data_IF_287845445311
#
_entry.id   IF_287845445311
#
_cell.length_a   1.000
_cell.length_b   1.000
_cell.length_c   1.000
_cell.angle_alpha   90.00
_cell.angle_beta   90.00
_cell.angle_gamma   90.00
#
_symmetry.space_group_name_H-M   'P 1'
#
loop_
_entity.id
_entity.type
_entity.pdbx_description
1 polymer ?
#
# COMPACT_ATOMS: atom_id res chain seq x y z
N UNK A 1 8.48 13.36 -11.85
CA UNK A 1 7.54 14.37 -11.74
C UNK A 1 6.92 13.76 -10.13
N UNK A 2 7.75 14.65 -9.20
CA UNK A 2 7.33 14.07 -7.90
C UNK A 2 5.56 13.31 -7.76
N UNK A 3 6.20 12.91 -6.21
CA UNK A 3 4.78 12.12 -6.09
C UNK A 3 4.19 13.13 -5.21
N UNK A 4 2.76 13.80 -4.58
CA UNK A 4 2.28 14.45 -4.03
C UNK A 4 3.01 14.39 -2.56
N UNK A 5 3.33 13.79 -2.05
CA UNK A 5 4.12 13.20 -0.76
C UNK A 5 5.57 14.21 0.01
N UNK A 6 6.53 13.46 -2.05
CA UNK A 6 7.37 14.47 -1.94
C UNK A 6 7.08 16.10 -2.08
N UNK A 7 6.36 16.73 -2.87
CA UNK A 7 5.83 17.65 -3.15
C UNK A 7 5.42 18.57 -2.05
N UNK A 8 4.72 17.80 -0.92
CA UNK A 8 4.45 18.62 0.16
C UNK A 8 5.57 18.74 1.58
N UNK A 9 6.68 17.78 0.98
CA UNK A 9 7.72 17.53 2.04
C UNK A 9 9.16 18.64 1.44
N UNK A 10 8.88 19.26 0.32
CA UNK A 10 9.59 19.64 -0.31
C UNK A 10 11.17 19.01 -0.75
N UNK A 11 10.82 17.44 -0.92
CA UNK A 11 11.31 16.26 -1.21
C UNK A 11 11.88 15.83 -2.83
N UNK A 12 13.33 16.23 -3.00
CA UNK A 12 14.00 16.07 -4.37
C UNK A 12 14.57 15.16 -4.41
N UNK A 13 14.17 14.14 -5.01
CA UNK A 13 15.23 12.98 -5.78
C UNK A 13 15.79 12.86 -6.99
N UNK A 14 16.75 12.86 -6.82
CA UNK A 14 17.50 12.70 -8.72
C UNK A 14 17.02 11.44 -8.96
N UNK A 15 17.49 11.81 -10.17
CA UNK A 15 17.36 10.48 -11.35
C UNK A 15 17.75 9.05 -10.74
N UNK A 16 18.91 9.17 -10.37
CA UNK A 16 19.64 7.96 -9.77
C UNK A 16 18.74 7.44 -8.15
N UNK A 17 18.79 8.26 -7.45
CA UNK A 17 18.22 8.33 -6.29
C UNK A 17 16.54 7.75 -6.53
N UNK A 18 15.89 8.39 -7.11
CA UNK A 18 14.48 7.83 -8.16
C UNK A 18 14.78 5.92 -8.41
N UNK A 19 15.33 5.96 -8.91
CA UNK A 19 15.67 4.75 -9.63
C UNK A 19 16.25 3.50 -8.51
N UNK A 20 17.17 4.29 -7.57
CA UNK A 20 17.05 3.07 -6.79
C UNK A 20 15.95 3.21 -5.37
N UNK A 21 15.10 3.67 -5.16
CA UNK A 21 14.16 3.87 -4.87
C UNK A 21 12.73 3.17 -5.64
N UNK A 22 13.00 2.56 -7.12
CA UNK A 22 11.64 2.33 -7.53
C UNK A 22 11.06 0.80 -7.11
N UNK A 23 11.96 -0.03 -6.39
CA UNK A 23 11.51 -0.96 -5.62
C UNK A 23 10.76 -0.75 -4.55
N UNK A 24 11.43 0.06 -3.89
CA UNK A 24 10.97 0.31 -2.44
C UNK A 24 9.27 1.23 -2.89
N UNK A 25 9.19 1.89 -3.50
CA UNK A 25 8.13 2.82 -3.94
C UNK A 25 7.25 1.82 -4.29
N UNK A 26 7.00 1.17 -5.58
CA UNK A 26 6.27 0.13 -6.04
C UNK A 26 5.62 -0.88 -4.81
N UNK A 27 7.33 -1.16 -3.77
CA UNK A 27 6.47 -2.08 -2.32
C UNK A 27 5.43 -1.44 -1.95
N UNK A 28 5.37 -0.47 -1.48
CA UNK A 28 4.90 0.49 -0.74
C UNK A 28 3.88 0.59 -1.06
N UNK A 29 3.83 1.31 -2.75
CA UNK A 29 1.84 1.01 -3.60
C UNK A 29 1.29 -0.37 -3.30
N UNK A 30 1.49 -1.37 -3.40
CA UNK A 30 1.45 -2.31 -3.15
C UNK A 30 0.75 -2.83 -2.08
N UNK A 31 1.50 -2.27 -0.31
CA UNK A 31 1.03 -2.30 0.61
C UNK A 31 -0.57 -1.52 0.85
N UNK A 32 0.00 -0.19 0.25
CA UNK A 32 -1.28 0.54 0.25
C UNK A 32 -2.46 0.48 -0.64
N UNK A 33 -2.80 -0.18 -1.74
CA UNK A 33 -3.69 -0.71 -2.32
C UNK A 33 -3.97 -1.92 -1.80
N UNK A 34 -3.55 -3.39 -1.66
CA UNK A 34 -4.06 -4.24 -0.50
C UNK A 34 -4.85 -4.20 0.42
N UNK A 35 -4.22 -2.97 1.68
CA UNK A 35 -4.97 -2.01 3.15
C UNK A 35 -6.31 -1.45 2.41
N UNK A 36 -6.26 -0.66 1.26
CA UNK A 36 -7.01 -0.44 0.66
C UNK A 36 -8.34 -1.23 0.51
N UNK A 37 -7.67 -2.52 -0.43
CA UNK A 37 -9.18 -3.69 -1.03
C UNK A 37 -9.52 -3.71 0.18
N UNK A 38 -8.87 -4.40 1.12
CA UNK A 38 -9.28 -5.08 2.60
C UNK A 38 -10.53 -4.18 3.49
N UNK A 39 -10.19 -2.96 3.31
CA UNK A 39 -11.21 -1.96 4.31
C UNK A 39 -12.53 -1.25 3.40
N UNK A 40 -12.07 -1.31 2.03
CA UNK A 40 -12.57 -0.70 1.08
C UNK A 40 -14.35 -1.67 0.39
N UNK A 41 -13.53 -2.62 1.04
CA UNK A 41 -14.66 -3.94 0.51
C UNK A 41 -15.69 -4.35 1.61
N UNK A 42 -15.81 -3.54 2.53
CA UNK A 42 -17.09 -3.46 3.08
C UNK A 42 -17.98 -2.69 2.63
N UNK A 43 -17.72 -1.86 1.72
CA UNK A 43 -18.88 -1.14 1.08
C UNK A 43 -19.14 -1.31 -0.50
N UNK A 44 -17.58 -2.12 -1.26
CA UNK A 44 -17.78 -2.30 -2.14
C UNK A 44 -18.54 -3.69 -3.26
N UNK A 45 -18.27 -4.78 -1.54
CA UNK A 45 -19.10 -5.92 -1.39
C UNK A 45 -20.54 -5.57 -1.72
N UNK A 46 -21.35 -4.68 -1.68
CA UNK A 46 -22.70 -3.77 -1.89
C UNK A 46 -22.72 -3.42 -2.68
N UNK A 47 -21.81 -2.28 -3.50
CA UNK A 47 -22.14 -1.58 -4.47
C UNK A 47 -22.35 -2.54 -5.70
N UNK A 48 -23.69 -2.06 -6.64
CA UNK A 48 -24.04 -2.77 -7.63
C UNK A 48 -23.41 -2.24 -8.67
N UNK A 49 -22.39 -3.11 -9.09
CA UNK A 49 -21.46 -3.20 -10.57
C UNK A 49 -22.72 -3.80 -12.03
N UNK A 50 -22.74 -3.37 -13.19
CA UNK A 50 -23.21 -3.90 -13.41
C UNK A 50 -23.09 -5.27 -13.99
N UNK A 51 -23.86 -6.16 -14.20
CA UNK A 51 -23.49 -7.83 -14.78
C UNK A 51 -22.07 -7.68 -15.45
N UNK A 52 -21.64 -6.95 -16.63
CA UNK A 52 -20.80 -7.01 -16.83
C UNK A 52 -19.06 -6.06 -16.23
N UNK A 53 -19.65 -5.98 -15.61
CA UNK A 53 -18.35 -4.88 -14.61
C UNK A 53 -17.80 -5.81 -13.43
N UNK A 54 -16.35 -6.13 -13.68
CA UNK A 54 -15.31 -6.67 -12.37
C UNK A 54 -15.19 -5.81 -11.17
N UNK A 55 -15.42 -6.46 -10.07
CA UNK A 55 -15.31 -5.71 -8.72
C UNK A 55 -13.91 -5.83 -9.00
N UNK A 56 -13.05 -4.32 -9.02
CA UNK A 56 -11.54 -4.58 -9.21
C UNK A 56 -10.90 -4.01 -7.01
N UNK A 57 -10.71 -5.68 -7.02
CA UNK A 57 -10.92 -6.04 -5.66
C UNK A 57 -10.10 -7.10 -4.93
N UNK A 58 -9.33 -6.86 -4.24
CA UNK A 58 -8.42 -8.37 -3.97
C UNK A 58 -8.98 -9.41 -3.06
N UNK A 59 -9.99 -8.92 -2.31
CA UNK A 59 -10.74 -10.16 -1.79
C UNK A 59 -11.64 -10.78 -2.79
N UNK A 60 -12.56 -10.97 -4.13
CA UNK A 60 -13.24 -11.74 -4.88
C UNK A 60 -12.24 -12.28 -5.86
N UNK A 61 -10.62 -12.02 -5.77
CA UNK A 61 -9.67 -12.70 -6.77
C UNK A 61 -9.21 -13.53 -5.82
N UNK A 62 -9.45 -13.39 -4.31
CA UNK A 62 -8.61 -14.30 -3.59
C UNK A 62 -9.16 -15.44 -3.19
N UNK A 63 -10.98 -14.98 -3.23
CA UNK A 63 -11.64 -16.01 -3.11
C UNK A 63 -11.50 -17.11 -4.22
N UNK A 64 -11.97 -16.38 -5.63
CA UNK A 64 -11.77 -17.49 -7.01
C UNK A 64 -10.67 -18.42 -7.11
N UNK A 65 -9.26 -17.20 -6.66
CA UNK A 65 -8.24 -18.55 -6.59
C UNK A 65 -7.74 -19.49 -6.10
N UNK A 66 -8.40 -19.17 -4.36
CA UNK A 66 -7.56 -19.93 -3.80
C UNK A 66 -9.32 -20.85 -3.39
N UNK A 67 -9.97 -20.87 -3.39
CA UNK A 67 -11.62 -21.15 -3.48
C UNK A 67 -12.03 -20.88 -1.94
N UNK A 68 -11.98 -20.07 -1.64
CA UNK A 68 -11.99 -19.36 -0.34
C UNK A 68 -13.27 -18.68 -0.18
N UNK A 69 -14.17 -18.40 1.36
CA UNK A 69 -14.79 -17.18 1.46
C UNK A 69 -14.77 -16.36 1.63
N UNK A 70 -15.80 -15.35 1.69
CA UNK A 70 -15.06 -14.07 2.00
C UNK A 70 -14.64 -13.71 3.58
N UNK A 71 -14.64 -14.42 4.90
CA UNK A 71 -14.17 -14.15 5.47
C UNK A 71 -12.73 -14.61 5.66
N UNK A 72 -12.44 -16.26 5.28
CA UNK A 72 -11.15 -16.52 4.85
C UNK A 72 -10.18 -16.24 4.13
N UNK A 73 -10.77 -15.43 2.89
CA UNK A 73 -10.04 -14.51 1.85
C UNK A 73 -9.63 -13.09 2.36
N UNK A 74 -10.73 -12.69 3.12
CA UNK A 74 -10.53 -11.15 4.12
C UNK A 74 -8.76 -11.39 5.10
N UNK A 75 -9.35 -12.60 5.95
CA UNK A 75 -7.63 -12.79 6.56
C UNK A 75 -6.38 -13.24 6.10
N UNK A 76 -6.43 -14.02 4.62
CA UNK A 76 -5.49 -13.99 4.01
C UNK A 76 -5.00 -12.87 3.24
N UNK A 77 -5.86 -11.57 3.00
CA UNK A 77 -5.51 -10.53 2.56
C UNK A 77 -5.07 -10.00 3.59
N UNK A 78 -4.95 -9.76 4.82
CA UNK A 78 -4.96 -9.44 5.99
C UNK A 78 -3.15 -10.25 5.85
N UNK A 79 -3.09 -11.36 6.01
CA UNK A 79 -1.35 -12.08 6.16
C UNK A 79 -1.17 -11.48 5.00
N UNK A 80 -1.10 -11.03 3.85
CA UNK A 80 -0.60 -10.17 2.32
C UNK A 80 -0.24 -9.32 2.67
N UNK A 81 -0.75 -8.34 3.32
CA UNK A 81 -0.29 -7.40 3.79
C UNK A 81 0.95 -7.03 4.95
N UNK A 82 0.63 -7.70 5.64
CA UNK A 82 1.69 -7.58 6.78
C UNK A 82 3.11 -8.13 6.10
N UNK A 83 3.16 -9.72 5.14
CA UNK A 83 4.09 -9.90 4.47
C UNK A 83 4.60 -8.60 3.37
N UNK A 84 4.00 -7.81 2.61
CA UNK A 84 4.31 -6.79 1.49
C UNK A 84 4.92 -5.49 2.88
N UNK A 85 4.50 -5.05 4.25
CA UNK A 85 4.87 -4.55 4.94
C UNK A 85 6.51 -4.77 5.42
N UNK A 86 6.68 -6.33 5.48
CA UNK A 86 7.87 -6.51 6.10
C UNK A 86 8.81 -6.14 5.13
N UNK A 87 8.58 -7.03 3.38
CA UNK A 87 9.67 -6.80 2.46
C UNK A 87 9.70 -4.94 2.23
N UNK A 88 8.84 -4.32 2.54
CA UNK A 88 9.19 -2.84 1.98
C UNK A 88 9.89 -2.32 3.43
N UNK A 89 9.46 -2.91 4.37
CA UNK A 89 10.56 -2.64 5.67
C UNK A 89 11.83 -2.65 5.23
N UNK A 90 12.05 -3.93 4.72
CA UNK A 90 13.74 -4.22 4.11
C UNK A 90 13.78 -3.86 3.40
N UNK A 91 13.34 -3.64 2.21
CA UNK A 91 13.77 -2.34 1.39
C UNK A 91 14.07 -1.40 1.59
N UNK A 92 13.27 -0.24 2.36
CA UNK A 92 13.79 0.85 2.72
C UNK A 92 14.98 0.72 4.10
N UNK A 93 15.22 -0.18 4.19
CA UNK A 93 16.84 -0.51 5.39
C UNK A 93 17.59 -0.43 4.47
N UNK A 94 17.54 -1.39 3.36
CA UNK A 94 18.55 -1.62 2.04
C UNK A 94 18.85 0.08 1.14
N UNK A 95 17.81 0.72 1.06
CA UNK A 95 18.05 2.16 0.30
C UNK A 95 18.70 2.88 1.45
N UNK A 96 18.28 2.62 2.82
CA UNK A 96 19.21 3.73 3.31
C UNK A 96 20.62 3.16 3.49
N UNK A 97 20.75 2.10 3.62
CA UNK A 97 22.64 1.75 4.02
C UNK A 97 22.76 1.71 2.82
N UNK A 98 22.68 2.13 1.56
CA UNK A 98 22.84 2.34 0.02
C UNK A 98 22.99 3.85 0.36
N UNK A 99 22.35 4.52 0.52
CA UNK A 99 23.01 5.91 0.70
C UNK A 99 23.23 6.51 1.53
N UNK A 100 23.81 5.60 2.72
CA UNK A 100 24.65 5.75 3.84
C UNK A 100 23.98 6.64 5.11
N UNK A 101 22.53 6.49 4.58
CA UNK A 101 21.79 7.10 5.76
C UNK A 101 21.85 8.79 5.35
N UNK A 102 21.88 8.95 4.09
CA UNK A 102 21.74 10.45 3.92
C UNK A 102 20.25 10.81 4.24
N UNK A 103 20.43 12.48 4.60
CA UNK A 103 18.87 13.07 5.18
C UNK A 103 17.79 12.94 4.50
N UNK A 104 18.30 13.21 2.54
CA UNK A 104 16.96 13.37 1.83
C UNK A 104 16.72 11.65 2.09
N UNK A 105 17.18 10.86 1.59
CA UNK A 105 17.22 9.21 1.87
C UNK A 105 16.04 8.54 3.36
N UNK A 106 16.88 9.55 4.43
CA UNK A 106 16.14 9.07 5.27
C UNK A 106 14.68 9.41 5.52
N UNK A 107 14.44 11.38 4.98
CA UNK A 107 13.21 11.74 5.62
C UNK A 107 12.35 10.69 4.53
N UNK A 108 12.83 10.31 2.82
CA UNK A 108 12.05 9.86 2.20
C UNK A 108 11.47 8.50 2.48
N UNK A 109 12.00 7.93 2.98
CA UNK A 109 11.59 6.33 3.52
C UNK A 109 10.91 6.51 4.77
N UNK A 110 11.24 7.19 5.79
CA UNK A 110 10.44 7.22 6.86
C UNK A 110 8.70 7.99 6.61
N UNK A 111 9.34 9.58 5.64
CA UNK A 111 7.54 9.37 5.05
C UNK A 111 6.48 8.96 4.46
N UNK A 112 7.37 7.91 3.37
CA UNK A 112 6.63 6.63 2.97
C UNK A 112 5.93 5.66 4.19
N UNK A 113 7.02 5.40 4.77
CA UNK A 113 6.51 4.73 5.85
C UNK A 113 5.25 5.26 7.08
N UNK A 114 5.01 6.46 7.25
CA UNK A 114 4.54 7.35 7.96
C UNK A 114 2.75 7.51 6.61
N UNK A 115 3.08 7.50 5.86
CA UNK A 115 2.04 7.38 4.70
C UNK A 115 1.13 6.11 4.59
N UNK A 116 1.72 4.81 4.93
CA UNK A 116 1.37 3.94 4.85
C UNK A 116 0.85 3.03 6.33
N UNK A 117 1.49 3.86 7.37
CA UNK A 117 0.34 3.80 8.82
C UNK A 117 -0.16 4.88 8.61
N UNK A 118 -0.39 5.71 7.98
CA UNK A 118 -1.73 6.34 8.24
C UNK A 118 -2.82 6.24 7.08
N UNK A 119 -2.18 5.77 6.15
CA UNK A 119 -3.22 5.12 5.17
C UNK A 119 -3.84 3.62 5.69
N UNK A 120 -3.81 2.74 6.63
CA UNK A 120 -3.80 2.20 7.26
C UNK A 120 -4.89 2.39 8.76
N UNK A 121 -4.60 3.23 9.22
CA UNK A 121 -4.82 4.03 10.48
C UNK A 121 -6.39 4.89 9.89
N UNK A 122 -6.34 5.03 8.81
CA UNK A 122 -7.43 5.73 8.02
C UNK A 122 -8.70 4.91 7.45
N UNK A 123 -8.20 4.40 6.97
CA UNK A 123 -9.11 2.95 6.22
C UNK A 123 -9.42 2.49 6.92
N UNK A 124 -9.05 1.77 8.62
CA UNK A 124 -9.43 1.46 9.47
C UNK A 124 -11.22 2.27 10.02
N UNK A 125 -10.93 3.39 10.03
CA UNK A 125 -11.41 4.56 10.92
C UNK A 125 -12.31 5.69 10.28
N UNK A 126 -12.32 5.54 8.74
CA UNK A 126 -12.92 6.48 8.40
C UNK A 126 -14.66 6.34 7.99
N UNK A 127 -14.92 7.48 7.48
CA UNK A 127 -17.00 6.91 7.61
C UNK A 127 -17.04 6.86 5.83
N UNK A 128 -15.76 6.94 4.94
CA UNK A 128 -16.21 6.61 3.49
C UNK A 128 -15.87 4.69 3.84
N UNK A 129 -15.37 3.72 4.43
CA UNK A 129 -15.59 2.00 5.03
C UNK A 129 -16.14 1.48 6.12
N UNK A 130 -16.52 3.00 6.65
CA UNK A 130 -17.32 2.80 8.34
C UNK A 130 -18.58 3.66 8.11
N UNK A 131 -19.67 3.18 7.16
CA UNK A 131 -20.75 4.56 7.24
C UNK A 131 -21.56 3.91 8.48
#
# INVERSE_FOLDING_TARGET
MDSFMQWTLGLDLNEAETDEAHNFYMSAGRVMGLTNDLYSWNVERTESVDAADRKWNAVPVIMQQYELNEEDASVFLRGLIVHHEQVTRELGQTLLRRFNYSHTMTKYVESVGLMLGGNCFWSATCPRYNP
#
